data_IF_162613728845
#
_entry.id   IF_162613728845
#
_cell.length_a   1.000
_cell.length_b   1.000
_cell.length_c   1.000
_cell.angle_alpha   90.00
_cell.angle_beta   90.00
_cell.angle_gamma   90.00
#
_symmetry.space_group_name_H-M   'P 1'
#
loop_
_entity.id
_entity.type
_entity.pdbx_description
1 polymer ?
#
# COMPACT_ATOMS: atom_id res chain seq x y z
N UNK A 1 11.25 -24.86 25.47
CA UNK A 1 12.34 -24.48 26.35
C UNK A 1 12.76 -23.33 26.26
N UNK A 2 12.98 -22.86 27.41
CA UNK A 2 13.44 -21.37 28.14
C UNK A 2 14.30 -20.49 27.66
N UNK A 3 14.39 -19.45 26.86
CA UNK A 3 15.17 -18.78 26.05
C UNK A 3 15.48 -17.68 26.80
N UNK A 4 16.76 -16.91 26.45
CA UNK A 4 16.70 -15.59 27.06
C UNK A 4 16.49 -14.92 25.72
N UNK A 5 16.20 -13.64 25.39
CA UNK A 5 16.10 -12.88 24.40
C UNK A 5 16.38 -11.17 24.84
N UNK A 6 17.61 -10.77 24.06
CA UNK A 6 18.17 -9.37 24.53
C UNK A 6 17.32 -8.35 23.63
N UNK A 7 16.41 -7.12 24.41
CA UNK A 7 15.51 -6.87 23.69
C UNK A 7 15.55 -5.17 24.15
N UNK A 8 16.09 -4.18 23.61
CA UNK A 8 16.11 -2.71 23.52
C UNK A 8 14.62 -2.42 24.68
N UNK A 9 15.10 -1.55 25.30
CA UNK A 9 14.03 -0.86 26.87
C UNK A 9 12.88 -0.51 26.36
N UNK A 10 13.25 0.34 24.85
CA UNK A 10 11.85 0.80 24.59
C UNK A 10 11.03 -0.06 23.73
N UNK A 11 11.63 -1.23 23.07
CA UNK A 11 10.70 -2.30 22.13
C UNK A 11 9.89 -3.28 23.45
N UNK A 12 10.92 -3.52 24.74
CA UNK A 12 10.07 -4.21 25.80
C UNK A 12 8.83 -3.67 26.36
N UNK A 13 9.25 -1.90 26.53
CA UNK A 13 7.68 -1.08 26.55
C UNK A 13 6.90 -1.50 25.90
N UNK A 14 7.27 -1.15 24.82
CA UNK A 14 6.18 -1.51 23.65
C UNK A 14 4.95 -2.80 23.55
N UNK A 15 5.95 -4.15 23.85
CA UNK A 15 5.46 -5.04 23.72
C UNK A 15 4.52 -5.10 24.94
N UNK A 16 5.07 -4.93 26.51
CA UNK A 16 4.25 -5.06 27.24
C UNK A 16 3.09 -4.24 27.20
N UNK A 17 2.70 -3.11 26.33
CA UNK A 17 1.25 -2.07 26.47
C UNK A 17 0.87 -2.90 25.31
N UNK A 18 1.26 -3.58 24.60
CA UNK A 18 0.69 -4.62 23.39
C UNK A 18 -0.17 -5.52 24.09
N UNK A 19 0.60 -6.21 24.94
CA UNK A 19 0.68 -7.40 25.85
C UNK A 19 -0.76 -7.44 26.38
N UNK A 20 -1.37 -5.93 27.44
CA UNK A 20 -1.74 -5.78 28.02
C UNK A 20 -3.49 -5.00 27.22
N UNK A 21 -3.23 -4.54 25.86
CA UNK A 21 -4.47 -3.93 25.39
C UNK A 21 -5.15 -5.27 24.70
N UNK A 22 -4.36 -6.25 24.49
CA UNK A 22 -4.64 -7.76 24.00
C UNK A 22 -5.21 -8.53 24.61
N UNK A 23 -5.52 -8.54 25.78
CA UNK A 23 -5.65 -9.20 26.92
C UNK A 23 -4.25 -10.78 27.32
N UNK A 24 -3.48 -10.38 26.01
CA UNK A 24 -2.67 -11.70 26.26
C UNK A 24 -1.30 -11.31 26.90
N UNK A 25 -0.71 -12.88 27.82
CA UNK A 25 0.49 -12.86 28.63
C UNK A 25 1.80 -12.39 27.22
N UNK A 26 2.61 -12.15 28.27
CA UNK A 26 3.56 -11.34 27.20
C UNK A 26 4.44 -12.06 26.37
N UNK A 27 4.64 -13.41 27.42
CA UNK A 27 5.44 -14.65 26.41
C UNK A 27 4.57 -15.05 25.63
N UNK A 28 3.49 -15.34 25.31
CA UNK A 28 2.17 -15.95 24.31
C UNK A 28 2.44 -14.75 23.06
N UNK A 29 2.08 -13.55 22.90
CA UNK A 29 2.13 -12.49 22.70
C UNK A 29 3.77 -12.64 21.94
N UNK A 30 4.98 -12.81 22.49
CA UNK A 30 6.36 -12.84 21.67
C UNK A 30 6.46 -14.06 20.97
N UNK A 31 5.68 -15.25 21.60
CA UNK A 31 5.42 -16.39 20.74
C UNK A 31 5.13 -16.69 19.45
N UNK A 32 3.34 -15.87 19.62
CA UNK A 32 3.06 -15.27 18.34
C UNK A 32 3.72 -14.55 17.29
N UNK A 33 4.19 -13.73 17.84
CA UNK A 33 5.07 -12.90 16.69
C UNK A 33 5.79 -13.44 15.81
N UNK A 34 6.77 -14.42 16.85
CA UNK A 34 7.96 -15.31 16.11
C UNK A 34 7.62 -15.72 15.37
N UNK A 35 6.28 -16.61 15.57
CA UNK A 35 5.70 -17.44 14.88
C UNK A 35 5.31 -17.40 13.33
N UNK A 36 4.82 -15.79 13.74
CA UNK A 36 4.48 -14.96 12.40
C UNK A 36 5.39 -14.44 11.59
N UNK A 37 6.30 -13.75 12.47
CA UNK A 37 7.91 -13.69 11.46
C UNK A 37 8.37 -14.82 10.82
N UNK A 38 8.35 -16.22 11.34
CA UNK A 38 8.62 -16.83 10.27
C UNK A 38 8.15 -17.65 9.08
N UNK A 39 6.61 -17.51 9.67
CA UNK A 39 5.93 -17.98 8.97
C UNK A 39 5.68 -16.90 7.02
N UNK A 40 5.94 -15.47 7.49
CA UNK A 40 6.26 -14.15 6.55
C UNK A 40 7.55 -14.32 5.81
N UNK A 41 8.54 -15.50 5.89
CA UNK A 41 9.70 -15.74 5.67
C UNK A 41 10.65 -14.07 6.16
N UNK A 42 11.98 -14.53 5.87
CA UNK A 42 12.63 -12.90 5.87
C UNK A 42 12.34 -12.24 4.23
N UNK A 43 12.08 -11.32 4.40
CA UNK A 43 12.04 -10.39 2.77
C UNK A 43 13.38 -10.03 2.85
N UNK A 44 14.19 -10.66 2.26
CA UNK A 44 15.37 -10.51 1.18
C UNK A 44 15.19 -9.13 0.83
N UNK A 45 16.00 -8.49 1.03
CA UNK A 45 16.21 -7.04 0.26
C UNK A 45 15.76 -7.12 -1.57
N UNK A 46 14.76 -6.85 -1.72
CA UNK A 46 14.47 -6.81 -3.07
C UNK A 46 15.24 -5.85 -3.92
N UNK A 47 16.52 -5.79 -4.49
CA UNK A 47 16.97 -5.04 -5.11
C UNK A 47 15.98 -4.12 -5.74
N UNK A 48 15.11 -3.26 -5.66
CA UNK A 48 14.69 -2.35 -6.25
C UNK A 48 15.46 -1.91 -7.78
N UNK A 49 14.65 -2.36 -8.97
CA UNK A 49 15.29 -1.58 -9.68
C UNK A 49 13.90 -0.48 -10.08
N UNK A 50 14.34 1.37 -9.77
CA UNK A 50 13.55 1.93 -9.72
C UNK A 50 12.06 2.02 -10.26
N UNK A 51 11.28 2.42 -9.41
CA UNK A 51 10.18 3.03 -9.64
C UNK A 51 8.94 3.45 -8.15
N UNK A 52 9.65 5.31 -8.46
CA UNK A 52 9.79 5.98 -7.39
C UNK A 52 8.17 6.31 -7.86
N UNK A 53 6.80 5.86 -7.04
CA UNK A 53 5.47 6.29 -7.05
C UNK A 53 4.86 6.12 -5.36
N UNK A 54 4.90 7.23 -5.07
CA UNK A 54 4.70 7.74 -3.75
C UNK A 54 3.02 6.88 -3.31
N UNK A 55 3.33 5.90 -2.44
CA UNK A 55 2.68 5.50 -1.77
C UNK A 55 1.26 6.43 -0.94
N UNK A 56 0.32 6.16 -1.61
CA UNK A 56 -0.96 6.40 -1.02
C UNK A 56 -1.70 5.40 -0.11
N UNK A 57 -1.84 5.31 0.95
CA UNK A 57 -2.00 3.70 1.48
C UNK A 57 -3.32 3.10 1.18
N UNK A 58 -4.09 3.77 0.70
CA UNK A 58 -5.41 3.56 -0.18
C UNK A 58 -5.79 3.00 -1.73
N UNK A 59 -4.71 2.60 -2.21
CA UNK A 59 -4.73 2.46 -3.51
C UNK A 59 -3.90 0.86 -3.69
N UNK A 60 -4.80 -0.01 -3.69
CA UNK A 60 -4.30 -1.25 -4.08
C UNK A 60 -4.99 -1.62 -5.42
N UNK A 61 -4.00 -0.93 -5.91
CA UNK A 61 -3.75 -1.54 -7.51
C UNK A 61 -3.48 -3.03 -8.19
N UNK A 62 -4.82 -3.53 -8.99
CA UNK A 62 -4.35 -4.65 -9.40
C UNK A 62 -3.19 -5.01 -9.77
N UNK A 63 -2.65 -6.15 -9.71
CA UNK A 63 -1.40 -6.66 -10.67
C UNK A 63 -1.32 -6.62 -11.48
N UNK A 64 -0.24 -5.83 -12.59
CA UNK A 64 -0.07 -5.45 -13.59
C UNK A 64 -0.52 -6.88 -14.45
N UNK A 65 -1.55 -7.00 -15.58
CA UNK A 65 -1.55 -7.74 -16.49
C UNK A 65 -0.76 -7.53 -17.70
N UNK A 66 0.67 -8.65 -18.39
CA UNK A 66 0.99 -8.54 -19.13
C UNK A 66 -0.16 -8.77 -20.22
N UNK A 67 -0.04 -7.53 -21.44
CA UNK A 67 -1.08 -7.87 -22.14
C UNK A 67 0.26 -7.62 -23.97
N UNK A 68 0.13 -8.35 -24.99
CA UNK A 68 0.94 -8.66 -25.95
C UNK A 68 0.73 -7.04 -26.49
N UNK A 69 1.41 -6.27 -27.37
CA UNK A 69 2.02 -5.19 -27.99
C UNK A 69 0.38 -4.94 -29.06
N UNK A 70 -0.38 -4.15 -29.00
CA UNK A 70 -1.57 -4.24 -29.77
C UNK A 70 -1.03 -3.02 -30.87
N UNK A 71 0.24 -3.09 -31.20
CA UNK A 71 0.56 -1.90 -32.10
C UNK A 71 0.45 -0.59 -31.79
N UNK A 72 -0.58 -0.27 -31.31
CA UNK A 72 -0.88 1.17 -31.49
C UNK A 72 0.30 1.99 -30.46
N UNK A 73 1.07 3.11 -31.47
CA UNK A 73 1.51 3.93 -30.75
C UNK A 73 1.03 5.07 -30.71
N UNK A 74 1.07 4.92 -29.13
CA UNK A 74 0.62 6.98 -28.00
C UNK A 74 1.33 7.65 -28.60
N UNK A 75 0.56 8.66 -29.53
CA UNK A 75 1.47 9.73 -30.04
C UNK A 75 1.90 10.80 -29.04
N UNK A 76 2.98 11.70 -29.34
CA UNK A 76 3.71 12.71 -28.58
C UNK A 76 2.69 13.28 -28.29
N UNK A 77 2.30 14.38 -26.84
CA UNK A 77 1.63 15.38 -26.40
C UNK A 77 2.55 16.15 -25.73
N UNK A 78 2.32 17.53 -26.32
CA UNK A 78 2.72 18.67 -25.50
C UNK A 78 2.03 18.77 -24.10
N UNK A 79 2.78 19.04 -23.24
CA UNK A 79 2.46 19.00 -21.56
C UNK A 79 0.65 20.34 -21.99
N UNK A 80 0.66 21.15 -22.66
CA UNK A 80 -0.06 22.15 -22.85
C UNK A 80 -1.20 21.59 -23.15
N UNK A 81 -0.98 20.07 -24.30
CA UNK A 81 -2.21 19.78 -24.86
C UNK A 81 -2.50 18.17 -23.42
N UNK A 82 -1.69 17.77 -22.98
CA UNK A 82 -2.19 17.10 -22.09
C UNK A 82 -3.48 17.74 -20.77
N UNK A 83 -2.41 18.74 -20.39
CA UNK A 83 -3.68 19.43 -19.55
C UNK A 83 -5.02 19.62 -20.16
N UNK A 84 -5.03 20.40 -21.18
CA UNK A 84 -5.91 20.46 -21.87
C UNK A 84 -7.31 19.26 -22.02
N UNK A 85 -6.60 18.24 -22.23
CA UNK A 85 -7.56 17.29 -21.93
C UNK A 85 -7.82 16.69 -20.43
N UNK A 86 -7.11 16.82 -19.65
CA UNK A 86 -7.66 16.18 -18.16
C UNK A 86 -8.56 17.48 -18.38
N UNK A 87 -8.33 19.18 -18.36
CA UNK A 87 -9.29 19.61 -17.86
C UNK A 87 -11.01 18.84 -18.50
N UNK A 88 -10.75 18.94 -19.70
CA UNK A 88 -12.17 18.61 -20.25
C UNK A 88 -12.54 17.10 -19.97
N UNK A 89 -12.14 16.17 -19.52
CA UNK A 89 -12.21 15.03 -19.09
C UNK A 89 -13.54 15.31 -17.40
N UNK A 90 -12.28 16.48 -16.57
CA UNK A 90 -12.56 16.69 -15.39
C UNK A 90 -14.15 17.50 -15.71
N UNK A 91 -14.45 18.35 -16.43
CA UNK A 91 -15.67 18.92 -17.08
C UNK A 91 -16.54 18.02 -16.90
N UNK A 92 -16.41 17.14 -17.92
CA UNK A 92 -17.30 15.92 -18.31
C UNK A 92 -17.79 15.46 -16.80
N UNK A 93 -16.98 15.04 -15.83
CA UNK A 93 -17.18 14.25 -15.37
C UNK A 93 -18.25 14.89 -13.87
N UNK A 94 -17.89 16.40 -13.96
CA UNK A 94 -18.48 17.61 -12.95
C UNK A 94 -20.05 17.40 -13.77
N UNK A 95 -20.03 17.23 -14.94
CA UNK A 95 -21.94 17.49 -15.89
C UNK A 95 -22.22 16.69 -15.17
N UNK A 96 -21.36 15.38 -15.72
CA UNK A 96 -22.29 13.77 -15.03
C UNK A 96 -22.79 13.78 -13.75
N UNK A 97 -22.13 14.20 -12.71
CA UNK A 97 -22.38 14.22 -11.29
C UNK A 97 -23.79 15.07 -10.88
N UNK A 98 -23.28 16.53 -11.43
CA UNK A 98 -24.40 17.60 -11.35
C UNK A 98 -25.69 16.87 -12.16
N UNK A 99 -25.88 16.04 -13.27
CA UNK A 99 -27.17 15.93 -14.13
C UNK A 99 -27.74 14.69 -13.32
N UNK A 100 -26.69 13.58 -12.17
CA UNK A 100 -26.97 12.49 -11.60
C UNK A 100 -27.76 13.05 -10.27
N UNK A 101 -27.04 14.60 -9.60
CA UNK A 101 -28.26 15.10 -8.87
C UNK A 101 -29.19 15.40 -8.93
N UNK A 102 -29.60 16.48 -10.29
CA UNK A 102 -30.77 17.28 -10.46
C UNK A 102 -31.64 15.99 -11.05
N UNK A 103 -31.55 14.61 -10.96
CA UNK A 103 -32.81 13.81 -11.61
C UNK A 103 -33.41 13.05 -10.01
N UNK A 104 -33.39 13.89 -8.96
CA UNK A 104 -34.21 13.15 -7.99
C UNK A 104 -34.84 14.31 -7.46
#
# INVERSE_FOLDING_TARGET
MRTTLDIPDETFRQLKSQAALSGLKLKELVAQLIQRGLAAGVPVPQQNPTASGTTNPACVYPIPIAREADGTCTPYLTNAKLHAILDEDDLVQYQRVRSTESGQ
#
